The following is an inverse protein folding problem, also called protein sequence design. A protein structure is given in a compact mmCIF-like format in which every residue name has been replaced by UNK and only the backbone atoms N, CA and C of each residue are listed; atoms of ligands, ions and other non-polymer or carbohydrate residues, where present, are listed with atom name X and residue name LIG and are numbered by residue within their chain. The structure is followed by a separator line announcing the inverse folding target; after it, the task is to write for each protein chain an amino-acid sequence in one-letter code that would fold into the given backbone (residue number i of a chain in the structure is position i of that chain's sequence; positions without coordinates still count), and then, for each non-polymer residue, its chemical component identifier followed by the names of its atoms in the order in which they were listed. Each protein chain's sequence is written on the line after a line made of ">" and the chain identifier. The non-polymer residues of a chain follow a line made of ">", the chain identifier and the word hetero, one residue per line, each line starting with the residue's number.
data_IF_425809320995
#
_entry.id   IF_425809320995
#
_cell.length_a   1.000
_cell.length_b   1.000
_cell.length_c   1.000
_cell.angle_alpha   90.00
_cell.angle_beta   90.00
_cell.angle_gamma   90.00
#
_symmetry.space_group_name_H-M   'P 1'
#
loop_
_entity.id
_entity.type
_entity.pdbx_description
1 polymer ?
#
# COMPACT_ATOMS: atom_id res chain seq x y z
N UNK A 1 62.56 -29.81 -5.19
CA UNK A 1 62.72 -28.64 -5.78
C UNK A 1 60.56 -28.38 -6.34
N UNK A 2 59.74 -29.65 -6.33
CA UNK A 2 58.66 -29.29 -6.38
C UNK A 2 57.60 -29.00 -5.32
N UNK A 3 58.07 -29.48 -3.66
CA UNK A 3 57.90 -29.33 -2.71
C UNK A 3 57.65 -27.79 -2.43
N UNK A 4 59.08 -26.94 -2.53
CA UNK A 4 59.67 -25.90 -2.56
C UNK A 4 58.90 -25.11 -3.40
N UNK A 5 58.61 -25.21 -4.61
CA UNK A 5 57.88 -24.63 -5.47
C UNK A 5 56.12 -24.86 -5.15
N UNK A 6 55.68 -25.80 -4.93
CA UNK A 6 54.42 -26.11 -4.52
C UNK A 6 53.96 -25.26 -3.11
N UNK A 7 54.92 -24.78 -1.92
CA UNK A 7 54.77 -24.24 -0.95
C UNK A 7 54.94 -22.59 -1.04
N UNK A 8 55.62 -22.64 -2.14
CA UNK A 8 55.94 -21.18 -2.57
C UNK A 8 54.78 -20.43 -3.08
N UNK A 9 53.90 -21.40 -3.71
CA UNK A 9 52.64 -20.90 -4.85
C UNK A 9 51.86 -21.17 -4.15
N UNK A 10 51.64 -21.92 -2.92
CA UNK A 10 50.89 -21.90 -1.98
C UNK A 10 50.58 -20.55 -0.48
N UNK A 11 52.22 -19.91 -0.09
CA UNK A 11 52.28 -18.70 0.35
C UNK A 11 51.95 -17.55 -0.53
N UNK A 12 51.90 -17.66 -1.43
CA UNK A 12 51.46 -16.36 -2.66
C UNK A 12 49.91 -16.72 -3.22
N UNK A 13 49.47 -17.33 -3.01
CA UNK A 13 47.98 -17.52 -2.98
C UNK A 13 47.00 -17.18 -1.45
N UNK A 14 48.08 -17.75 -0.66
CA UNK A 14 47.26 -17.18 0.55
C UNK A 14 47.94 -15.62 0.58
N UNK A 15 48.78 -14.81 0.49
CA UNK A 15 49.22 -13.30 0.25
C UNK A 15 47.97 -12.86 -0.97
N UNK A 16 48.00 -13.45 -2.18
CA UNK A 16 46.85 -13.04 -2.63
C UNK A 16 45.41 -12.41 -2.23
N UNK A 17 45.18 -13.36 -0.81
CA UNK A 17 43.66 -13.55 -0.23
C UNK A 17 43.69 -12.02 0.74
N UNK A 18 45.32 -11.59 1.15
CA UNK A 18 45.60 -10.49 2.04
C UNK A 18 45.55 -9.55 1.33
N UNK A 19 45.85 -9.34 0.06
CA UNK A 19 45.93 -7.99 -0.85
C UNK A 19 44.65 -7.29 -0.79
N UNK A 20 44.42 -6.12 -0.20
CA UNK A 20 43.14 -5.40 0.12
C UNK A 20 42.41 -5.12 -1.24
N UNK A 21 41.62 -5.39 -1.69
CA UNK A 21 40.24 -5.29 -2.78
C UNK A 21 40.93 -4.08 -2.99
N UNK A 22 40.70 -3.87 -4.55
CA UNK A 22 40.84 -2.54 -5.47
C UNK A 22 39.22 -2.21 -5.08
N UNK A 23 39.31 -1.22 -3.98
CA UNK A 23 37.71 -0.51 -4.03
C UNK A 23 37.84 0.40 -5.01
N UNK A 24 36.95 0.81 -5.76
CA UNK A 24 36.44 1.66 -6.91
C UNK A 24 35.31 2.58 -6.30
N UNK A 25 35.83 4.17 -6.44
CA UNK A 25 34.84 5.02 -5.59
C UNK A 25 34.60 5.96 -7.06
N UNK A 26 33.71 6.49 -7.15
CA UNK A 26 32.94 7.44 -7.54
C UNK A 26 33.23 8.89 -6.90
N UNK A 27 33.03 9.48 -7.44
CA UNK A 27 33.45 10.93 -6.97
C UNK A 27 32.20 12.09 -7.33
N UNK A 28 31.29 12.35 -5.99
CA UNK A 28 30.83 13.75 -6.01
C UNK A 28 30.94 14.72 -6.73
N UNK A 29 30.04 15.56 -7.99
CA UNK A 29 30.37 16.46 -8.64
C UNK A 29 29.58 17.60 -8.39
N UNK A 30 28.02 17.38 -8.19
CA UNK A 30 26.98 18.17 -8.09
C UNK A 30 25.97 17.90 -7.03
N UNK A 31 25.47 18.32 -6.61
CA UNK A 31 24.02 18.20 -5.85
C UNK A 31 23.19 19.38 -6.45
N UNK A 32 22.22 18.43 -7.15
CA UNK A 32 20.94 19.22 -7.67
C UNK A 32 19.89 19.03 -7.11
N UNK A 33 18.91 19.83 -5.96
CA UNK A 33 18.16 19.99 -5.34
C UNK A 33 18.14 18.43 -4.67
N UNK A 34 16.92 17.25 -4.81
CA UNK A 34 17.40 15.87 -4.38
C UNK A 34 18.59 15.49 -5.09
N UNK A 35 18.86 15.36 -5.96
CA UNK A 35 19.77 14.16 -6.60
C UNK A 35 21.39 14.71 -6.38
N UNK A 36 22.14 13.72 -6.36
CA UNK A 36 23.74 13.24 -6.55
C UNK A 36 24.03 13.24 -7.48
N UNK A 37 24.92 13.99 -8.18
CA UNK A 37 25.54 13.50 -9.73
C UNK A 37 26.74 13.25 -9.65
N UNK A 38 27.21 11.72 -9.61
CA UNK A 38 28.47 11.24 -9.65
C UNK A 38 29.16 10.53 -10.79
N UNK A 39 30.55 11.00 -10.50
CA UNK A 39 31.46 10.33 -12.05
C UNK A 39 32.64 9.25 -11.65
N UNK A 40 33.35 8.43 -12.28
CA UNK A 40 34.44 7.61 -11.57
C UNK A 40 33.65 6.22 -10.94
N UNK A 41 32.91 5.83 -11.22
CA UNK A 41 32.77 4.79 -11.02
C UNK A 41 31.14 3.91 -11.76
N UNK A 42 31.58 2.70 -12.11
CA UNK A 42 30.43 2.09 -12.76
C UNK A 42 29.54 1.42 -11.84
N UNK A 43 28.10 2.71 -11.81
CA UNK A 43 27.39 2.02 -11.14
C UNK A 43 26.20 1.65 -11.67
N UNK A 44 25.20 0.33 -10.97
CA UNK A 44 23.91 0.22 -11.61
C UNK A 44 22.79 1.07 -11.20
N UNK A 45 21.47 0.17 -11.55
CA UNK A 45 20.09 1.25 -11.53
C UNK A 45 19.62 0.32 -10.26
N UNK A 46 19.16 1.40 -8.89
CA UNK A 46 18.64 0.87 -7.70
C UNK A 46 20.25 0.30 -7.01
N UNK A 47 21.39 0.31 -7.11
CA UNK A 47 22.47 0.04 -6.62
C UNK A 47 22.28 1.33 -5.30
N UNK A 48 22.62 0.34 -4.25
CA UNK A 48 23.09 1.74 -3.02
C UNK A 48 24.48 2.01 -2.64
N UNK A 49 24.56 3.34 -2.65
CA UNK A 49 26.09 3.43 -2.71
C UNK A 49 26.10 4.59 -0.80
N UNK A 50 27.41 4.49 -0.23
CA UNK A 50 27.87 5.15 0.90
C UNK A 50 28.37 6.42 0.27
N UNK A 51 28.04 7.25 0.54
CA UNK A 51 28.53 8.63 0.56
C UNK A 51 29.17 9.67 1.42
N UNK A 52 30.55 10.20 1.61
CA UNK A 52 31.29 10.50 2.35
C UNK A 52 30.54 11.84 2.82
N UNK A 53 31.13 11.99 4.07
CA UNK A 53 30.18 13.36 4.52
C UNK A 53 31.05 13.86 5.58
N UNK A 54 31.35 15.39 5.65
CA UNK A 54 32.16 16.23 6.52
C UNK A 54 32.13 15.94 7.92
N UNK A 55 31.22 15.36 8.54
CA UNK A 55 30.99 14.30 9.77
C UNK A 55 31.48 13.14 10.18
N UNK A 56 31.69 12.31 8.62
CA UNK A 56 32.33 11.15 9.08
C UNK A 56 31.25 10.29 8.92
N UNK A 57 30.59 10.09 9.14
CA UNK A 57 29.08 9.45 9.00
C UNK A 57 28.39 9.40 7.57
N UNK A 58 28.54 8.15 6.87
CA UNK A 58 28.41 8.40 5.59
C UNK A 58 26.89 8.23 5.25
N UNK A 59 26.19 9.45 4.44
CA UNK A 59 25.41 9.01 3.80
C UNK A 59 25.03 8.01 3.01
N UNK A 60 24.02 7.26 3.18
CA UNK A 60 22.94 6.54 2.39
C UNK A 60 22.45 7.18 0.86
N UNK A 61 22.85 6.16 -0.10
CA UNK A 61 22.20 7.24 -1.33
C UNK A 61 21.75 5.71 -2.54
N UNK A 62 20.43 5.61 -3.74
CA UNK A 62 20.76 4.65 -3.94
C UNK A 62 20.47 5.46 -5.91
N UNK A 63 21.32 4.97 -6.75
CA UNK A 63 21.02 5.25 -8.12
C UNK A 63 19.57 4.95 -8.57
N UNK A 64 19.84 6.35 -9.07
CA UNK A 64 18.06 6.74 -10.04
C UNK A 64 18.51 6.77 -11.07
N UNK A 65 19.26 6.74 -11.85
CA UNK A 65 19.09 6.93 -13.02
C UNK A 65 20.71 7.37 -13.67
N UNK A 66 20.73 7.68 -14.84
CA UNK A 66 22.37 7.96 -15.22
C UNK A 66 22.10 8.85 -16.88
N UNK A 67 22.65 9.21 -17.00
CA UNK A 67 23.06 10.16 -18.31
C UNK A 67 24.52 9.95 -19.06
N UNK A 68 25.11 9.34 -19.75
CA UNK A 68 26.54 8.98 -20.47
C UNK A 68 27.45 8.77 -19.05
N UNK A 69 28.63 9.57 -18.24
CA UNK A 69 29.40 8.81 -17.55
C UNK A 69 28.78 9.04 -16.09
N UNK A 70 27.63 10.05 -16.08
CA UNK A 70 27.29 10.94 -14.83
C UNK A 70 26.11 9.91 -14.29
N UNK A 71 26.36 9.07 -13.58
CA UNK A 71 25.13 8.82 -12.33
C UNK A 71 24.23 9.75 -11.25
N UNK A 72 23.23 10.00 -11.56
CA UNK A 72 21.98 10.28 -10.56
C UNK A 72 22.20 9.64 -9.40
N UNK A 73 22.02 9.63 -8.13
CA UNK A 73 21.78 9.31 -6.77
C UNK A 73 20.77 10.10 -6.47
N UNK A 74 19.96 8.89 -5.26
CA UNK A 74 19.27 10.32 -4.14
C UNK A 74 19.22 9.76 -3.23
N UNK A 75 19.13 10.23 -1.77
CA UNK A 75 19.84 10.35 -0.39
C UNK A 75 18.42 9.56 -0.20
N UNK A 76 18.87 8.50 0.65
CA UNK A 76 17.69 7.74 1.51
C UNK A 76 17.45 8.71 3.45
N UNK A 77 18.26 8.92 3.15
CA UNK A 77 18.22 10.15 4.40
C UNK A 77 18.07 11.86 4.31
N UNK A 78 18.33 12.50 4.64
CA UNK A 78 18.40 14.22 5.31
C UNK A 78 19.90 14.45 4.64
N UNK A 79 19.80 15.21 3.54
CA UNK A 79 21.35 15.82 3.08
C UNK A 79 22.38 16.71 3.84
N UNK A 80 23.02 16.15 5.01
CA UNK A 80 23.67 16.75 5.69
C UNK A 80 25.45 16.64 5.29
N UNK A 81 26.10 17.58 5.57
CA UNK A 81 27.80 17.86 5.31
C UNK A 81 28.39 17.17 4.01
N UNK A 82 27.70 16.91 3.06
CA UNK A 82 28.00 16.72 1.57
C UNK A 82 28.45 18.03 1.55
N UNK A 83 29.82 17.21 0.75
CA UNK A 83 31.26 18.20 0.05
C UNK A 83 31.52 17.85 -1.61
N UNK A 84 32.06 18.86 -2.42
CA UNK A 84 32.29 18.94 -3.81
C UNK A 84 33.51 17.40 -4.09
N UNK A 85 33.88 16.48 -4.33
CA UNK A 85 34.38 15.83 -4.35
C UNK A 85 34.78 14.59 -3.31
N UNK A 86 33.48 14.47 -2.57
CA UNK A 86 33.18 13.99 -1.50
C UNK A 86 32.89 11.73 -2.57
N UNK A 87 34.12 11.46 -1.61
CA UNK A 87 33.84 9.74 -2.23
C UNK A 87 32.66 9.15 -2.05
N UNK A 88 32.34 8.11 -3.13
CA UNK A 88 30.82 7.34 -3.18
C UNK A 88 31.28 6.04 -4.09
N UNK A 89 31.48 5.12 -2.72
CA UNK A 89 31.38 3.84 -2.79
C UNK A 89 30.35 2.80 -2.59
N UNK A 90 30.13 2.23 -4.12
CA UNK A 90 29.16 1.55 -3.83
C UNK A 90 29.11 0.24 -2.84
N UNK A 91 28.11 0.03 -2.88
CA UNK A 91 27.66 -1.36 -1.98
C UNK A 91 27.53 -2.30 -2.62
N UNK A 92 28.44 -3.64 -2.93
CA UNK A 92 28.23 -4.86 -3.75
C UNK A 92 27.01 -5.50 -2.76
N UNK A 93 26.21 -7.13 -3.97
CA UNK A 93 25.53 -7.45 -3.41
C UNK A 93 24.39 -7.15 -3.82
N UNK A 94 23.13 -8.30 -3.46
CA UNK A 94 21.81 -7.68 -3.36
C UNK A 94 21.07 -7.13 -2.45
N UNK A 95 20.46 -6.58 -2.32
CA UNK A 95 19.57 -5.80 -0.97
C UNK A 95 18.50 -6.74 -0.38
N UNK A 96 19.29 -7.49 0.84
CA UNK A 96 18.19 -8.48 1.47
C UNK A 96 17.77 -7.79 3.18
N UNK A 97 16.71 -8.24 3.28
CA UNK A 97 15.76 -7.47 4.65
C UNK A 97 15.52 -8.55 5.70
N UNK A 98 15.65 -8.64 6.84
CA UNK A 98 15.09 -9.61 7.75
C UNK A 98 13.73 -9.50 8.06
N UNK A 99 13.09 -10.71 7.27
CA UNK A 99 11.34 -10.98 7.75
C UNK A 99 11.64 -11.87 9.08
N UNK A 100 9.83 -11.33 9.56
CA UNK A 100 9.56 -13.08 10.54
C UNK A 100 8.31 -11.98 11.58
N UNK A 101 7.89 -13.25 12.09
CA UNK A 101 6.93 -12.58 13.22
C UNK A 101 7.35 -11.78 14.36
N UNK A 102 8.57 -11.45 14.52
CA UNK A 102 9.19 -10.79 15.19
C UNK A 102 8.99 -8.99 15.17
N UNK A 103 8.22 -8.79 13.78
CA UNK A 103 8.15 -7.60 12.74
C UNK A 103 6.51 -7.40 13.45
N UNK A 104 5.82 -8.20 14.00
CA UNK A 104 3.95 -8.13 14.63
C UNK A 104 3.96 -7.21 15.76
N UNK A 105 3.53 -6.06 16.14
CA UNK A 105 3.28 -4.96 16.97
C UNK A 105 4.33 -3.97 16.87
N UNK A 106 5.43 -3.81 15.78
CA UNK A 106 6.13 -2.65 15.12
C UNK A 106 5.91 -1.61 14.58
N UNK A 107 6.28 -0.70 14.36
CA UNK A 107 6.10 0.67 14.08
C UNK A 107 8.14 0.50 13.48
N UNK A 108 7.73 0.64 11.95
CA UNK A 108 9.11 0.58 10.93
C UNK A 108 8.98 1.47 10.02
N UNK A 109 10.26 2.29 9.99
CA UNK A 109 10.74 3.09 8.78
C UNK A 109 10.79 2.16 7.48
N UNK A 110 11.34 2.57 6.02
CA UNK A 110 11.49 2.29 5.23
C UNK A 110 12.76 1.29 4.44
N UNK A 111 13.30 1.68 6.23
CA UNK A 111 15.01 1.01 6.56
C UNK A 111 14.87 -0.29 7.11
N UNK A 112 13.43 -0.75 7.53
CA UNK A 112 13.57 -1.50 8.95
C UNK A 112 13.60 -0.63 10.16
N UNK A 113 13.99 0.50 10.69
CA UNK A 113 14.53 0.98 11.09
C UNK A 113 13.21 1.39 12.17
N UNK A 114 13.24 1.35 13.73
CA UNK A 114 12.46 1.39 14.41
C UNK A 114 12.42 2.73 14.87
N UNK A 115 10.45 2.85 15.07
CA UNK A 115 10.04 4.21 15.02
C UNK A 115 9.52 4.46 16.62
N UNK A 116 9.32 3.17 16.92
CA UNK A 116 8.79 3.33 18.07
C UNK A 116 9.30 3.08 19.16
N UNK A 117 10.95 3.01 19.12
CA UNK A 117 12.36 2.87 20.18
C UNK A 117 12.26 2.36 20.74
N UNK A 118 11.42 0.75 20.36
CA UNK A 118 12.35 -0.15 20.86
C UNK A 118 13.43 -0.65 19.97
N UNK A 119 14.36 -1.74 20.27
CA UNK A 119 15.12 -2.06 19.18
C UNK A 119 15.06 -3.47 18.54
N UNK A 120 14.96 -3.51 17.23
CA UNK A 120 14.73 -4.73 16.86
C UNK A 120 15.26 -5.93 16.80
N UNK A 121 15.33 -7.10 16.92
CA UNK A 121 16.25 -8.56 17.03
C UNK A 121 16.58 -8.36 15.96
N UNK A 122 17.81 -8.83 15.68
CA UNK A 122 18.25 -9.37 14.42
C UNK A 122 18.21 -11.10 14.38
N UNK A 123 16.75 -11.26 13.86
CA UNK A 123 16.18 -12.75 13.72
C UNK A 123 15.83 -12.61 12.44
N UNK A 124 15.15 -13.76 12.05
CA UNK A 124 14.80 -13.97 11.07
C UNK A 124 15.01 -14.20 9.97
N UNK A 125 14.57 -14.05 8.71
CA UNK A 125 14.70 -14.93 7.43
C UNK A 125 15.33 -14.02 6.60
N UNK A 126 16.28 -13.87 5.91
CA UNK A 126 17.42 -12.92 5.41
C UNK A 126 16.83 -13.14 3.73
N UNK A 127 15.52 -12.72 3.18
CA UNK A 127 14.98 -12.15 1.95
C UNK A 127 15.57 -10.99 1.38
N UNK A 128 15.79 -11.24 0.07
CA UNK A 128 15.69 -10.34 -1.00
C UNK A 128 14.55 -9.17 -1.01
N UNK A 129 14.56 -7.80 -0.86
CA UNK A 129 13.59 -6.44 -0.86
C UNK A 129 13.08 -6.68 -2.13
N UNK A 130 13.63 -6.85 -3.15
CA UNK A 130 12.95 -7.10 -4.56
C UNK A 130 12.60 -8.36 -4.67
N UNK A 131 11.30 -8.60 -5.25
CA UNK A 131 11.38 -9.66 -5.67
C UNK A 131 10.33 -9.86 -7.14
N UNK A 132 10.16 -10.54 -7.73
CA UNK A 132 9.69 -10.73 -8.97
C UNK A 132 8.41 -11.52 -8.33
N UNK A 133 7.06 -10.83 -9.38
CA UNK A 133 6.11 -11.35 -9.21
C UNK A 133 5.68 -12.99 -9.48
N UNK A 134 4.78 -13.82 -9.03
CA UNK A 134 4.93 -14.92 -9.20
C UNK A 134 4.35 -15.51 -10.87
N UNK A 135 4.70 -16.50 -11.54
CA UNK A 135 3.85 -16.45 -12.77
C UNK A 135 2.80 -16.59 -12.99
N UNK A 136 2.20 -15.54 -13.57
CA UNK A 136 0.41 -15.19 -13.39
C UNK A 136 -0.39 -16.88 -13.41
N UNK A 137 0.15 -17.94 -14.16
CA UNK A 137 -0.34 -18.98 -14.30
C UNK A 137 -0.52 -19.97 -13.08
N UNK A 138 0.67 -19.85 -12.41
CA UNK A 138 0.55 -20.68 -11.55
C UNK A 138 0.17 -19.97 -9.68
N UNK A 139 -0.89 -19.00 -9.76
CA UNK A 139 -0.86 -18.04 -8.82
C UNK A 139 -2.42 -18.58 -8.55
N UNK A 140 -3.19 -19.24 -7.51
CA UNK A 140 -4.19 -19.23 -7.08
C UNK A 140 -4.82 -18.48 -7.56
N UNK A 141 -6.45 -18.86 -7.71
CA UNK A 141 -7.64 -17.94 -8.26
C UNK A 141 -8.26 -17.74 -7.00
N UNK A 142 -8.67 -16.41 -6.86
CA UNK A 142 -9.86 -15.94 -5.91
C UNK A 142 -10.93 -16.72 -6.03
N UNK A 143 -11.03 -17.05 -4.61
CA UNK A 143 -12.70 -17.52 -4.66
C UNK A 143 -12.83 -17.82 -3.47
N UNK A 144 -12.20 -17.75 -2.32
CA UNK A 144 -13.01 -17.50 -0.64
C UNK A 144 -13.29 -15.93 -0.76
N UNK A 145 -14.46 -15.75 0.26
CA UNK A 145 -14.42 -14.45 0.39
C UNK A 145 -13.75 -14.32 1.91
N UNK A 146 -12.56 -12.48 2.07
CA UNK A 146 -12.40 -12.38 2.71
C UNK A 146 -12.95 -11.55 3.90
N UNK A 147 -13.19 -11.74 4.91
CA UNK A 147 -14.13 -10.83 6.14
C UNK A 147 -12.72 -9.64 5.95
N UNK A 148 -13.33 -8.21 6.48
CA UNK A 148 -12.88 -7.66 6.64
C UNK A 148 -13.62 -6.79 7.98
N UNK A 149 -14.35 -7.10 8.33
CA UNK A 149 -15.12 -6.74 9.61
C UNK A 149 -15.93 -5.29 9.01
N UNK A 150 -16.12 -5.32 8.17
CA UNK A 150 -17.36 -3.82 7.54
C UNK A 150 -18.53 -4.52 7.29
N UNK A 151 -19.20 -4.39 7.72
CA UNK A 151 -20.61 -4.97 7.22
C UNK A 151 -21.05 -4.28 5.33
N UNK A 152 -21.12 -3.25 5.16
CA UNK A 152 -21.12 -2.73 4.28
C UNK A 152 -20.22 -3.27 3.09
N UNK A 153 -19.05 -3.29 3.51
CA UNK A 153 -17.87 -4.37 2.46
C UNK A 153 -18.09 -5.68 2.43
N UNK A 154 -18.48 -6.03 3.34
CA UNK A 154 -18.90 -7.95 3.78
C UNK A 154 -20.35 -8.26 2.91
N UNK A 155 -21.09 -7.85 3.02
CA UNK A 155 -22.55 -7.81 2.62
C UNK A 155 -22.52 -7.37 1.70
N UNK A 156 -22.18 -6.06 0.64
CA UNK A 156 -22.74 -5.33 -0.45
C UNK A 156 -21.40 -5.61 -1.75
N UNK A 157 -20.19 -5.35 -1.30
CA UNK A 157 -18.76 -5.35 -2.00
C UNK A 157 -17.67 -6.29 -1.57
N UNK A 158 -18.05 -7.30 -1.32
CA UNK A 158 -17.75 -8.53 -0.45
C UNK A 158 -16.41 -8.97 -1.52
N UNK A 159 -15.28 -9.24 -0.71
CA UNK A 159 -13.84 -8.79 -0.65
C UNK A 159 -13.53 -10.41 -1.18
N UNK A 160 -12.46 -10.88 -2.26
CA UNK A 160 -11.86 -12.41 -1.94
C UNK A 160 -10.38 -11.92 -1.58
N UNK A 161 -10.06 -13.11 -1.08
CA UNK A 161 -8.71 -13.43 -0.76
C UNK A 161 -7.77 -13.49 -2.26
N UNK A 162 -7.25 -12.45 -1.76
CA UNK A 162 -6.32 -11.84 -2.42
C UNK A 162 -6.79 -11.33 -3.84
N UNK A 163 -7.46 -10.30 -3.72
CA UNK A 163 -8.40 -9.68 -4.36
C UNK A 163 -7.64 -8.04 -3.88
N UNK A 164 -7.67 -7.24 -5.18
CA UNK A 164 -7.00 -5.87 -4.54
C UNK A 164 -8.03 -4.89 -5.16
N UNK A 165 -8.18 -3.84 -4.36
CA UNK A 165 -9.28 -2.56 -3.77
C UNK A 165 -8.54 -1.61 -3.99
N UNK A 166 -9.19 -0.43 -4.30
CA UNK A 166 -9.31 1.27 -4.63
C UNK A 166 -10.27 1.64 -3.29
N UNK A 167 -9.60 2.17 -1.93
CA UNK A 167 -10.45 3.13 -1.47
C UNK A 167 -10.25 4.16 -1.89
N UNK A 168 -11.49 5.17 -2.49
CA UNK A 168 -11.19 6.31 -2.93
C UNK A 168 -12.00 6.86 -1.87
N UNK A 169 -11.01 8.30 -0.89
CA UNK A 169 -11.50 8.97 -0.16
C UNK A 169 -10.85 10.32 -0.89
N UNK A 170 -11.54 11.62 -0.34
CA UNK A 170 -11.61 12.67 0.26
C UNK A 170 -10.98 13.18 1.33
N UNK A 171 -10.19 14.26 1.95
CA UNK A 171 -10.25 14.38 3.17
C UNK A 171 -10.74 14.68 4.11
N UNK A 172 -11.29 14.00 5.48
CA UNK A 172 -11.66 13.97 6.49
C UNK A 172 -13.27 13.27 6.71
N UNK A 173 -13.15 12.24 5.19
CA UNK A 173 -14.27 11.60 5.21
C UNK A 173 -14.40 9.76 6.10
N UNK A 174 -13.67 10.18 6.79
CA UNK A 174 -13.19 8.61 7.88
C UNK A 174 -12.67 7.41 7.57
N UNK A 175 -11.58 7.86 6.44
CA UNK A 175 -10.54 6.93 5.95
C UNK A 175 -9.77 6.03 7.08
N UNK A 176 -8.96 6.95 7.48
CA UNK A 176 -8.09 6.22 9.00
C UNK A 176 -8.62 5.65 9.71
N UNK A 177 -10.39 5.98 10.50
CA UNK A 177 -11.11 5.20 10.98
C UNK A 177 -11.49 3.85 10.36
N UNK A 178 -11.88 4.06 9.23
CA UNK A 178 -12.09 2.19 8.10
C UNK A 178 -10.49 1.76 8.46
N UNK A 179 -9.89 1.76 7.71
CA UNK A 179 -8.71 1.37 7.99
C UNK A 179 -8.27 1.03 9.29
N UNK A 180 -8.90 1.15 10.35
CA UNK A 180 -7.91 0.99 11.74
C UNK A 180 -9.22 0.06 11.85
N UNK A 181 -10.87 -0.09 11.83
CA UNK A 181 -11.67 -0.78 11.46
C UNK A 181 -11.38 -2.45 11.31
N UNK A 182 -11.07 -2.15 9.89
CA UNK A 182 -10.46 -3.46 8.85
C UNK A 182 -9.13 -3.69 9.64
N UNK A 183 -8.23 -3.36 10.10
CA UNK A 183 -7.34 -3.98 11.07
C UNK A 183 -7.60 -4.66 12.18
N UNK A 184 -8.84 -4.61 12.86
CA UNK A 184 -9.01 -4.99 14.07
C UNK A 184 -9.87 -6.27 14.05
N UNK A 185 -11.01 -5.80 12.73
CA UNK A 185 -11.67 -7.01 12.45
C UNK A 185 -11.64 -7.91 11.53
N UNK A 186 -10.45 -7.61 10.54
CA UNK A 186 -10.56 -8.95 9.65
C UNK A 186 -10.18 -9.87 9.78
N UNK A 187 -10.96 -10.99 9.47
CA UNK A 187 -10.15 -12.62 9.59
C UNK A 187 -9.14 -12.75 9.04
N UNK A 188 -7.82 -11.93 8.32
CA UNK A 188 -6.88 -11.99 7.62
C UNK A 188 -5.65 -12.29 8.78
N UNK A 189 -4.75 -12.96 9.18
CA UNK A 189 -3.97 -13.75 10.06
C UNK A 189 -3.10 -12.77 10.08
N UNK A 190 -2.51 -11.94 9.37
CA UNK A 190 -1.81 -10.69 8.97
C UNK A 190 -2.16 -9.72 8.71
N UNK A 191 -1.75 -8.69 9.33
CA UNK A 191 -2.18 -6.74 8.44
C UNK A 191 -0.70 -6.30 8.47
N UNK A 192 -0.47 -5.94 7.28
CA UNK A 192 0.48 -5.02 6.98
C UNK A 192 0.13 -3.72 6.24
N UNK A 193 0.52 -2.52 7.67
CA UNK A 193 0.22 -1.02 6.64
C UNK A 193 1.40 -0.33 6.46
N UNK A 194 1.05 0.34 5.24
CA UNK A 194 1.91 1.10 4.77
C UNK A 194 1.55 2.22 5.11
N UNK A 195 2.22 3.86 5.52
CA UNK A 195 1.61 5.01 5.85
C UNK A 195 2.72 5.94 5.37
N UNK A 196 1.96 6.00 3.69
CA UNK A 196 3.43 6.20 2.56
C UNK A 196 2.69 7.71 2.48
N UNK A 197 3.49 8.84 2.86
CA UNK A 197 3.73 10.19 2.36
C UNK A 197 2.57 10.90 3.76
N UNK A 198 1.99 10.31 4.39
CA UNK A 198 0.86 10.93 5.31
C UNK A 198 2.11 11.58 6.15
N UNK A 199 0.97 12.50 6.87
CA UNK A 199 1.51 13.74 7.88
C UNK A 199 1.83 13.05 9.12
N UNK A 200 3.13 13.62 9.95
CA UNK A 200 3.94 12.63 11.34
C UNK A 200 2.76 12.62 12.51
N UNK A 201 1.94 13.72 12.33
CA UNK A 201 1.01 13.32 13.69
C UNK A 201 -0.33 12.87 13.24
N UNK A 202 -0.44 12.18 11.91
CA UNK A 202 -1.74 11.75 11.43
C UNK A 202 -0.96 10.05 11.55
N UNK A 203 0.48 10.09 11.20
CA UNK A 203 0.61 8.78 11.59
C UNK A 203 0.58 8.37 13.03
N UNK A 204 0.87 9.19 13.72
CA UNK A 204 0.92 8.93 15.38
C UNK A 204 -0.63 8.48 16.01
N UNK A 205 -1.62 9.52 15.23
CA UNK A 205 -3.38 9.66 15.45
C UNK A 205 -3.71 7.93 14.56
N UNK A 206 -3.13 7.31 14.05
CA UNK A 206 -3.68 6.16 13.64
C UNK A 206 -3.27 5.09 14.24
N UNK A 207 -1.93 5.20 15.13
CA UNK A 207 -1.63 4.05 15.57
C UNK A 207 -2.30 4.03 16.92
N UNK A 208 -2.27 5.35 18.01
CA UNK A 208 -3.19 5.86 18.81
C UNK A 208 -4.26 5.39 19.17
N UNK A 209 -5.32 5.48 17.56
CA UNK A 209 -6.42 5.89 18.03
C UNK A 209 -6.94 4.93 16.95
N UNK A 210 -6.72 4.81 15.96
CA UNK A 210 -7.35 4.05 14.96
C UNK A 210 -7.01 2.31 14.89
N UNK A 211 -5.88 2.16 15.35
CA UNK A 211 -5.33 0.56 15.11
C UNK A 211 -5.46 0.50 17.07
N UNK A 212 -5.08 1.47 17.96
CA UNK A 212 -4.91 0.88 19.51
C UNK A 212 -3.57 -0.90 19.46
N UNK A 213 -3.76 -0.98 20.44
CA UNK A 213 -3.13 -1.76 21.11
C UNK A 213 -3.12 -3.16 20.66
N UNK A 214 -5.07 -3.38 20.27
CA UNK A 214 -5.27 -4.69 19.71
C UNK A 214 -4.82 -4.80 18.21
N UNK A 215 -4.73 -3.92 17.53
CA UNK A 215 -4.60 -3.79 15.60
C UNK A 215 -3.39 -4.01 15.96
N UNK A 216 -2.50 -3.23 16.59
CA UNK A 216 -1.12 -3.10 16.47
C UNK A 216 -0.78 -4.47 16.92
N UNK A 217 -0.94 -5.45 18.05
CA UNK A 217 -0.27 -6.75 17.91
C UNK A 217 -0.68 -7.54 16.84
N UNK A 218 -1.17 -7.45 16.11
CA UNK A 218 -1.51 -7.99 14.45
C UNK A 218 -0.89 -7.64 13.44
N UNK A 219 -0.63 -6.99 13.45
CA UNK A 219 0.22 -5.55 12.21
C UNK A 219 1.71 -5.68 12.45
N UNK A 220 2.00 -5.62 11.06
CA UNK A 220 3.10 -4.74 10.83
C UNK A 220 3.02 -3.18 10.08
N UNK A 221 3.57 -2.31 10.64
CA UNK A 221 3.52 -0.88 10.51
C UNK A 221 4.68 -0.66 10.06
N UNK A 222 4.78 -0.10 8.36
CA UNK A 222 5.75 0.74 7.85
C UNK A 222 5.31 2.19 7.34
N UNK A 223 5.68 3.14 8.23
CA UNK A 223 5.69 4.55 8.05
C UNK A 223 6.83 5.33 7.03
N UNK A 224 6.58 6.13 6.43
CA UNK A 224 7.71 6.87 5.80
C UNK A 224 6.84 8.14 5.35
N UNK A 225 6.62 9.45 6.46
CA UNK A 225 6.11 10.76 6.88
C UNK A 225 6.41 11.59 5.02
N UNK A 226 5.17 12.39 5.45
CA UNK A 226 5.71 13.33 4.38
C UNK A 226 6.81 13.94 4.01
N UNK A 227 7.21 14.50 5.19
CA UNK A 227 8.53 15.14 5.29
C UNK A 227 9.93 14.09 5.07
N UNK A 228 9.81 12.72 4.65
CA UNK A 228 10.66 11.96 3.96
C UNK A 228 10.80 12.28 2.82
N UNK A 229 12.22 11.89 2.40
CA UNK A 229 13.15 11.92 0.95
C UNK A 229 11.45 11.00 -0.13
N UNK A 230 11.32 11.07 -1.27
CA UNK A 230 10.74 10.65 -2.38
C UNK A 230 11.00 9.09 -2.39
N UNK A 231 12.24 8.80 -2.31
CA UNK A 231 13.40 7.69 -2.48
C UNK A 231 12.21 6.88 -1.36
N UNK A 232 12.43 7.58 -0.05
CA UNK A 232 12.37 6.31 1.31
C UNK A 232 10.48 6.17 1.41
N UNK A 233 9.84 6.74 0.67
CA UNK A 233 8.47 6.61 0.56
C UNK A 233 8.00 5.67 -0.67
N UNK A 234 8.80 5.52 -1.66
CA UNK A 234 8.85 4.72 -2.63
C UNK A 234 9.09 2.72 -1.98
N UNK A 235 10.42 3.25 -0.97
CA UNK A 235 10.87 2.48 -0.55
C UNK A 235 9.84 1.76 0.81
N UNK A 236 9.60 2.33 1.68
CA UNK A 236 8.66 1.92 2.05
C UNK A 236 7.64 1.51 1.53
N UNK A 237 6.53 1.88 0.69
CA UNK A 237 5.83 0.66 0.20
C UNK A 237 6.39 -0.31 -0.51
N UNK A 238 7.19 -0.34 -0.65
CA UNK A 238 7.73 -2.01 -1.74
C UNK A 238 8.37 -2.54 -0.40
N UNK A 239 8.65 -2.20 0.46
CA UNK A 239 8.97 -2.83 1.65
C UNK A 239 7.55 -3.59 2.52
N UNK A 240 6.69 -2.83 2.75
CA UNK A 240 5.29 -3.16 2.64
C UNK A 240 4.74 -4.59 1.77
N UNK A 241 5.21 -4.77 0.65
CA UNK A 241 4.69 -5.57 -0.17
C UNK A 241 5.24 -6.56 0.33
N UNK A 242 6.62 -6.36 0.22
CA UNK A 242 8.00 -7.54 0.55
C UNK A 242 7.65 -8.47 1.76
N UNK A 243 7.55 -7.94 3.24
CA UNK A 243 6.51 -8.25 4.13
C UNK A 243 5.12 -8.84 3.88
N UNK A 244 4.25 -8.37 3.21
CA UNK A 244 2.73 -9.15 2.68
C UNK A 244 3.13 -10.78 1.84
N UNK A 245 3.84 -10.36 0.78
CA UNK A 245 4.60 -11.43 0.11
C UNK A 245 5.08 -12.45 0.62
N UNK A 246 6.03 -12.48 1.24
CA UNK A 246 7.01 -13.49 2.79
C UNK A 246 5.86 -14.20 3.80
N UNK A 247 5.02 -13.27 3.91
CA UNK A 247 3.92 -14.12 4.97
C UNK A 247 2.78 -15.35 4.42
N UNK A 248 2.57 -14.04 2.91
CA UNK A 248 1.61 -15.23 1.92
C UNK A 248 2.52 -16.36 1.60
N UNK A 249 3.86 -16.45 1.56
CA UNK A 249 4.51 -17.32 0.53
C UNK A 249 4.46 -18.56 2.05
N UNK A 250 4.33 -18.18 3.36
CA UNK A 250 4.38 -18.84 4.47
C UNK A 250 2.96 -19.28 4.74
N UNK A 251 2.01 -19.40 3.76
CA UNK A 251 0.49 -19.97 3.89
C UNK A 251 -0.18 -19.13 4.47
N UNK A 252 -0.37 -17.52 5.12
CA UNK A 252 -1.16 -17.12 5.68
C UNK A 252 -1.92 -16.14 4.60
N UNK A 253 -3.11 -15.64 5.07
CA UNK A 253 -3.91 -15.00 4.80
C UNK A 253 -3.20 -13.51 5.70
N UNK A 254 -2.69 -12.68 4.31
CA UNK A 254 -2.54 -11.17 4.52
C UNK A 254 -3.53 -10.17 3.86
N UNK A 255 -3.69 -9.27 4.68
CA UNK A 255 -4.34 -8.06 4.60
C UNK A 255 -3.01 -6.69 4.45
N UNK A 256 -2.89 -6.08 3.39
CA UNK A 256 -2.24 -4.80 2.92
C UNK A 256 -3.03 -3.87 3.05
N UNK A 257 -2.96 -2.68 4.06
CA UNK A 257 -3.72 -1.35 3.68
C UNK A 257 -2.49 -0.68 3.71
N UNK A 258 -2.81 0.25 2.51
CA UNK A 258 -1.46 1.04 1.42
C UNK A 258 -2.07 2.18 1.68
N UNK A 259 -1.61 3.34 2.72
CA UNK A 259 -1.96 4.66 2.35
C UNK A 259 -1.03 5.88 2.65
N UNK A 260 -0.63 6.03 1.24
CA UNK A 260 -1.62 6.35 -0.29
C UNK A 260 -1.08 5.88 -1.02
N UNK A 261 -1.64 5.20 -2.51
CA UNK A 261 -1.03 5.27 -3.53
C UNK A 261 -0.62 6.53 -4.24
N UNK A 262 -1.80 7.20 -4.00
CA UNK A 262 -1.26 8.48 -4.65
C UNK A 262 0.02 9.48 -3.87
N UNK A 263 0.40 9.22 -2.38
CA UNK A 263 1.90 9.59 -2.09
C UNK A 263 2.80 8.83 -2.86
N UNK A 264 2.89 7.06 -3.17
CA UNK A 264 3.45 6.83 -4.21
C UNK A 264 3.93 7.01 -5.79
N UNK A 265 2.48 7.40 -6.33
CA UNK A 265 2.57 8.18 -7.47
C UNK A 265 3.14 9.64 -7.50
N UNK A 266 3.22 10.39 -5.96
CA UNK A 266 3.86 11.38 -6.34
C UNK A 266 5.54 11.57 -5.99
N UNK A 267 5.72 10.69 -5.45
CA UNK A 267 7.27 10.59 -4.65
C UNK A 267 7.72 9.63 -5.81
N UNK A 268 7.21 8.84 -6.96
CA UNK A 268 7.93 8.40 -8.07
C UNK A 268 8.16 10.15 -9.53
N UNK A 269 6.71 10.54 -9.25
CA UNK A 269 6.85 12.01 -10.07
C UNK A 269 7.95 12.61 -9.76
N UNK A 270 8.13 12.98 -8.42
CA UNK A 270 9.28 13.86 -8.13
C UNK A 270 10.76 13.22 -8.44
N UNK A 271 11.12 11.56 -8.11
CA UNK A 271 12.14 11.24 -8.69
C UNK A 271 12.31 11.49 -10.10
N UNK A 272 11.44 11.05 -11.02
CA UNK A 272 10.94 11.08 -12.47
C UNK A 272 12.13 12.33 -13.24
N UNK A 273 11.18 13.47 -12.37
CA UNK A 273 11.04 14.93 -12.87
C UNK A 273 12.42 15.23 -12.61
N UNK A 274 13.22 14.71 -11.44
CA UNK A 274 14.32 15.55 -11.24
C UNK A 274 15.41 14.65 -11.61
N UNK A 275 15.45 13.45 -12.30
CA UNK A 275 16.32 12.93 -13.60
C UNK A 275 16.20 13.47 -14.95
N UNK A 276 14.91 13.94 -14.89
CA UNK A 276 14.81 14.91 -16.45
C UNK A 276 14.09 14.13 -17.32
N UNK A 277 13.09 13.11 -16.47
CA UNK A 277 12.14 12.32 -17.35
C UNK A 277 10.76 13.66 -17.74
N UNK A 278 10.85 13.76 -19.17
CA UNK A 278 9.79 15.13 -19.16
C UNK A 278 8.27 14.57 -18.73
N UNK A 279 7.48 15.93 -18.15
CA UNK A 279 6.32 15.30 -17.67
C UNK A 279 5.41 14.91 -19.07
N UNK A 280 3.85 14.65 -18.63
CA UNK A 280 3.58 14.17 -19.57
C UNK A 280 1.93 14.55 -18.84
N UNK A 281 0.50 13.86 -18.72
CA UNK A 281 -0.37 13.91 -18.60
C UNK A 281 -0.70 14.56 -16.95
N UNK A 282 -0.90 15.82 -16.43
CA UNK A 282 -1.12 16.96 -15.38
C UNK A 282 0.02 16.83 -14.75
N UNK A 283 1.02 16.86 -15.36
CA UNK A 283 2.82 17.04 -14.57
C UNK A 283 3.25 15.54 -14.29
N UNK A 284 2.33 14.28 -14.43
CA UNK A 284 2.79 12.80 -14.16
C UNK A 284 3.42 12.39 -14.94
N UNK A 285 4.98 12.26 -15.10
CA UNK A 285 5.62 11.16 -16.45
C UNK A 285 5.11 10.21 -16.69
N UNK A 286 5.48 9.37 -17.88
CA UNK A 286 4.29 7.97 -18.00
C UNK A 286 5.53 6.68 -17.39
N UNK A 287 6.35 6.90 -16.73
CA UNK A 287 6.99 5.87 -15.65
C UNK A 287 6.10 5.71 -14.39
N UNK A 288 5.87 6.83 -14.20
CA UNK A 288 4.42 6.86 -12.92
C UNK A 288 3.49 5.87 -12.90
N UNK A 289 2.88 5.67 -14.22
CA UNK A 289 1.95 4.80 -14.28
C UNK A 289 2.69 3.36 -14.57
N UNK A 290 3.48 3.08 -14.94
CA UNK A 290 4.17 1.86 -14.75
C UNK A 290 4.65 1.08 -13.32
N UNK A 291 5.03 2.26 -12.79
CA UNK A 291 5.41 1.70 -11.77
C UNK A 291 4.19 1.57 -10.81
N UNK A 292 2.98 2.20 -10.73
CA UNK A 292 1.65 1.61 -9.79
C UNK A 292 1.55 0.45 -10.48
N UNK A 293 0.94 0.29 -11.71
CA UNK A 293 1.15 -0.91 -12.35
C UNK A 293 1.98 -2.43 -11.61
N UNK A 294 3.41 -2.17 -11.76
CA UNK A 294 4.10 -2.96 -11.10
C UNK A 294 4.13 -3.01 -9.67
N UNK A 295 3.75 -2.04 -9.11
CA UNK A 295 3.57 -2.28 -7.39
C UNK A 295 2.84 -3.28 -6.64
N UNK A 296 1.09 -2.81 -7.69
CA UNK A 296 -0.07 -3.05 -7.37
C UNK A 296 -0.37 -4.81 -7.95
N UNK A 297 0.59 -5.11 -8.85
CA UNK A 297 0.58 -6.85 -9.92
C UNK A 297 1.40 -6.98 -8.53
N UNK A 298 2.09 -7.04 -7.38
CA UNK A 298 2.55 -7.91 -6.49
C UNK A 298 2.03 -7.88 -5.61
N UNK A 299 0.76 -7.96 -5.39
CA UNK A 299 -0.75 -8.02 -4.63
C UNK A 299 -1.57 -9.41 -5.33
N UNK A 300 -2.07 -9.73 -4.42
CA UNK A 300 -2.80 -11.29 -5.01
C UNK A 300 -2.37 -12.33 -4.85
N UNK A 301 -2.97 -13.44 -4.74
CA UNK A 301 -2.65 -14.96 -4.44
C UNK A 301 -1.41 -15.20 -4.88
N UNK A 302 -0.66 -16.48 -4.09
CA UNK A 302 1.14 -16.77 -4.48
C UNK A 302 0.67 -18.15 -5.41
N UNK A 303 1.69 -18.69 -5.33
CA UNK A 303 1.87 -20.25 -6.10
C UNK A 303 1.53 -21.24 -4.52
N UNK A 304 2.21 -20.72 -3.37
CA UNK A 304 1.25 -21.28 -2.25
C UNK A 304 -0.26 -21.88 -2.16
N UNK A 305 -0.80 -22.94 -1.87
CA UNK A 305 -2.27 -23.24 -2.00
C UNK A 305 -2.94 -22.60 -0.96
N UNK A 306 -2.50 -22.57 0.64
CA UNK A 306 -2.99 -22.01 1.54
C UNK A 306 -3.10 -20.19 1.62
N UNK A 307 -1.74 -19.27 1.05
CA UNK A 307 -1.68 -17.91 1.07
C UNK A 307 -2.11 -17.01 0.54
N UNK A 308 -2.66 -16.02 0.39
CA UNK A 308 -3.56 -14.91 0.02
C UNK A 308 -3.35 -13.78 0.45
N UNK A 309 -2.69 -12.83 -0.66
CA UNK A 309 -2.35 -11.46 -0.42
C UNK A 309 -3.71 -10.35 -0.55
N UNK A 310 -4.39 -9.90 0.08
CA UNK A 310 -5.86 -9.05 -0.13
C UNK A 310 -4.99 -7.75 -0.10
N UNK A 311 -5.48 -6.96 -0.76
CA UNK A 311 -5.09 -5.52 -0.42
C UNK A 311 -5.77 -4.17 -0.55
N UNK A 312 -5.82 -3.36 0.50
CA UNK A 312 -6.68 -2.00 -0.27
C UNK A 312 -5.21 -0.61 0.21
N UNK A 313 -5.77 -0.60 -1.25
CA UNK A 313 -4.95 1.01 -1.67
C UNK A 313 -5.35 2.07 -1.91
N UNK A 314 -5.34 2.67 -0.72
CA UNK A 314 -6.10 4.35 -0.72
C UNK A 314 -5.23 5.31 -1.56
N UNK A 315 -6.71 6.20 -2.63
CA UNK A 315 -6.27 6.99 -3.59
C UNK A 315 -6.95 8.17 -3.07
N UNK A 316 -5.95 9.12 -3.13
CA UNK A 316 -6.75 10.66 -2.64
C UNK A 316 -6.91 11.56 -3.74
N UNK A 317 -8.43 11.58 -3.90
CA UNK A 317 -9.12 12.46 -4.65
C UNK A 317 -8.94 13.78 -4.38
N UNK A 318 -7.89 14.87 -5.21
CA UNK A 318 -8.04 16.38 -4.01
C UNK A 318 -9.08 17.11 -4.84
N UNK A 319 -10.23 17.42 -4.02
CA UNK A 319 -11.28 18.21 -4.16
C UNK A 319 -12.51 17.54 -4.94
N UNK A 320 -12.59 16.25 -4.87
CA UNK A 320 -12.97 15.13 -5.63
C UNK A 320 -13.33 15.14 -6.43
N UNK A 321 -11.88 15.35 -7.44
CA UNK A 321 -11.54 15.44 -8.97
C UNK A 321 -11.16 14.19 -9.31
N UNK A 322 -12.79 13.18 -10.29
CA UNK A 322 -12.53 11.70 -10.46
C UNK A 322 -11.59 12.02 -11.89
N UNK A 323 -11.10 12.94 -12.24
CA UNK A 323 -10.16 12.89 -13.46
C UNK A 323 -8.93 13.06 -13.27
N UNK A 324 -8.34 12.94 -12.12
CA UNK A 324 -7.11 12.94 -11.59
C UNK A 324 -6.24 11.85 -12.16
N UNK A 325 -5.13 11.64 -12.88
CA UNK A 325 -4.65 10.44 -13.60
C UNK A 325 -4.86 9.25 -12.89
N UNK A 326 -3.90 9.77 -11.31
CA UNK A 326 -3.51 8.65 -10.30
C UNK A 326 -4.95 7.82 -9.90
N UNK A 327 -5.94 8.64 -9.87
CA UNK A 327 -7.06 8.12 -9.86
C UNK A 327 -7.89 7.01 -10.53
N UNK A 328 -7.56 7.73 -12.18
CA UNK A 328 -8.04 6.61 -13.56
C UNK A 328 -7.49 5.75 -13.36
N UNK A 329 -5.97 5.72 -13.41
CA UNK A 329 -5.08 4.23 -13.57
C UNK A 329 -5.17 3.90 -12.32
N UNK A 330 -5.67 3.68 -11.13
CA UNK A 330 -5.84 2.96 -9.98
C UNK A 330 -6.99 2.55 -10.38
N UNK A 331 -8.25 2.90 -10.99
CA UNK A 331 -9.46 2.09 -11.55
C UNK A 331 -9.28 0.86 -12.29
N UNK A 332 -8.24 1.31 -13.07
CA UNK A 332 -8.23 0.82 -14.89
C UNK A 332 -7.44 -0.64 -13.64
N UNK A 333 -6.34 -0.65 -13.19
CA UNK A 333 -5.46 -1.25 -12.62
C UNK A 333 -6.04 -2.57 -11.07
N UNK A 334 -6.92 -1.96 -10.45
CA UNK A 334 -7.11 -2.55 -9.51
C UNK A 334 -8.95 -3.77 -9.54
N UNK A 335 -8.88 -4.53 -8.98
CA UNK A 335 -9.81 -5.36 -8.92
C UNK A 335 -11.87 -5.10 -8.78
N UNK A 336 -11.90 -3.65 -8.15
CA UNK A 336 -13.16 -2.85 -7.83
C UNK A 336 -12.07 -1.40 -6.83
N UNK A 337 -13.14 -0.97 -6.14
CA UNK A 337 -13.18 0.52 -5.57
C UNK A 337 -14.58 0.50 -4.64
N UNK A 338 -13.99 0.89 -3.50
CA UNK A 338 -14.74 1.35 -2.76
C UNK A 338 -14.87 3.02 -2.58
N UNK A 339 -15.73 3.53 -2.28
CA UNK A 339 -16.07 5.06 -2.64
C UNK A 339 -16.58 5.62 -1.20
N UNK A 340 -15.57 6.50 -0.96
CA UNK A 340 -15.84 7.50 0.68
C UNK A 340 -16.64 8.70 0.44
N UNK A 341 -17.97 9.56 0.32
CA UNK A 341 -18.10 9.99 0.11
C UNK A 341 -17.77 11.60 1.41
N UNK A 342 -17.61 12.61 1.17
CA UNK A 342 -17.62 13.62 1.95
C UNK A 342 -19.58 13.93 2.01
N UNK A 343 -20.41 13.55 1.61
CA UNK A 343 -21.80 14.28 1.44
C UNK A 343 -22.58 13.05 2.79
N UNK A 344 -21.98 11.60 2.99
CA UNK A 344 -22.61 10.81 3.86
C UNK A 344 -21.40 11.07 5.82
N UNK A 345 -20.60 11.71 5.68
CA UNK A 345 -19.88 11.68 6.36
C UNK A 345 -20.70 13.41 7.27
N UNK A 346 -20.93 14.13 6.19
CA UNK A 346 -21.92 15.36 7.08
C UNK A 346 -23.10 14.89 7.26
N UNK A 347 -23.27 13.65 6.89
CA UNK A 347 -24.94 13.38 7.16
C UNK A 347 -24.54 12.52 8.65
N UNK A 348 -23.63 12.59 9.12
CA UNK A 348 -22.84 11.91 9.94
C UNK A 348 -23.58 9.95 9.66
N UNK A 349 -22.85 9.61 8.38
CA UNK A 349 -23.20 7.99 7.92
C UNK A 349 -21.78 7.55 8.16
N UNK A 350 -21.08 6.94 9.44
CA UNK A 350 -20.67 6.05 9.05
C UNK A 350 -20.65 4.42 9.18
N UNK A 351 -19.79 3.84 8.41
CA UNK A 351 -18.77 4.52 7.58
C UNK A 351 -18.93 5.22 6.42
N UNK A 352 -18.37 6.30 5.56
CA UNK A 352 -19.04 6.89 4.53
C UNK A 352 -19.01 6.46 3.16
N UNK A 353 -19.36 5.14 3.24
CA UNK A 353 -19.34 3.98 2.09
C UNK A 353 -20.32 4.78 1.29
N UNK A 354 -20.23 5.02 -0.19
CA UNK A 354 -21.13 5.32 -1.08
C UNK A 354 -21.32 3.46 -1.96
N UNK A 355 -22.05 2.77 -1.69
CA UNK A 355 -22.15 1.82 -2.17
C UNK A 355 -23.21 1.33 -3.35
N UNK A 356 -23.34 2.82 -3.62
CA UNK A 356 -23.67 3.05 -5.53
C UNK A 356 -22.56 3.52 -6.32
N UNK A 357 -21.44 3.98 -5.51
CA UNK A 357 -20.64 4.35 -6.81
C UNK A 357 -19.22 3.55 -6.16
N UNK A 358 -19.51 2.19 -5.34
CA UNK A 358 -18.60 1.65 -5.18
C UNK A 358 -19.17 0.31 -6.07
N UNK A 359 -17.82 -1.04 -6.54
CA UNK A 359 -17.88 -1.67 -7.21
C UNK A 359 -16.76 -2.57 -6.83
N UNK A 360 -17.34 -3.81 -6.57
CA UNK A 360 -16.22 -5.14 -6.23
C UNK A 360 -16.35 -6.29 -7.53
N UNK A 361 -15.30 -6.30 -8.33
CA UNK A 361 -15.32 -7.46 -9.08
C UNK A 361 -15.23 -8.90 -8.70
N UNK A 362 -14.80 -9.18 -7.73
CA UNK A 362 -14.63 -10.05 -7.38
C UNK A 362 -16.07 -11.11 -6.41
N UNK A 363 -16.82 -10.54 -6.19
CA UNK A 363 -18.13 -10.46 -5.57
C UNK A 363 -18.47 -11.70 -6.20
N UNK A 364 -19.04 -11.82 -7.18
CA UNK A 364 -19.89 -12.58 -8.25
C UNK A 364 -19.33 -14.26 -8.16
N UNK A 365 -18.08 -14.06 -7.55
CA UNK A 365 -17.06 -15.77 -7.76
C UNK A 365 -16.98 -15.59 -6.45
N UNK A 366 -17.18 -14.70 -4.97
CA UNK A 366 -17.00 -15.47 -3.60
C UNK A 366 -18.16 -15.65 -2.73
N UNK A 367 -19.33 -15.55 -3.41
CA UNK A 367 -20.69 -15.94 -2.37
C UNK A 367 -21.58 -16.61 -3.18
N UNK A 368 -22.15 -17.11 -2.39
CA UNK A 368 -23.61 -17.89 -3.27
C UNK A 368 -25.05 -16.60 -4.24
N UNK A 369 -25.09 -17.65 -4.72
CA UNK A 369 -26.12 -16.47 -5.88
C UNK A 369 -27.37 -15.58 -5.13
N UNK A 370 -27.86 -16.60 -3.96
CA UNK A 370 -28.92 -15.57 -3.38
C UNK A 370 -28.64 -14.58 -2.44
N UNK A 371 -27.20 -14.55 -1.89
CA UNK A 371 -26.79 -13.36 -1.61
C UNK A 371 -26.38 -12.34 -2.68
N UNK A 372 -25.83 -12.35 -3.69
CA UNK A 372 -26.11 -11.87 -4.98
C UNK A 372 -27.13 -10.98 -5.43
N UNK A 373 -28.26 -12.00 -4.89
CA UNK A 373 -29.39 -11.30 -4.91
C UNK A 373 -29.73 -10.15 -4.09
N UNK A 374 -29.80 -10.30 -3.04
CA UNK A 374 -30.07 -9.31 -2.16
C UNK A 374 -29.25 -8.60 -1.90
N UNK A 375 -28.00 -8.23 -2.13
CA UNK A 375 -26.87 -7.03 -2.43
C UNK A 375 -27.44 -6.44 -3.39
N UNK A 376 -28.05 -6.79 -4.61
CA UNK A 376 -28.43 -6.34 -5.53
C UNK A 376 -29.69 -5.66 -5.81
N UNK A 377 -30.84 -6.24 -4.56
CA UNK A 377 -32.05 -5.33 -4.31
C UNK A 377 -31.51 -4.51 -3.58
N UNK A 378 -30.81 -4.50 -2.47
CA UNK A 378 -30.22 -3.61 -1.28
C UNK A 378 -29.90 -2.64 -2.17
N UNK A 379 -28.95 -2.50 -3.48
CA UNK A 379 -28.26 -1.71 -4.06
C UNK A 379 -29.12 -0.80 -4.88
N UNK A 380 -30.32 -1.53 -5.94
CA UNK A 380 -31.23 -0.91 -6.43
C UNK A 380 -32.25 -0.35 -5.27
N UNK A 381 -32.71 -0.10 -4.38
CA UNK A 381 -33.23 0.67 -3.22
C UNK A 381 -32.71 1.74 -2.74
N UNK A 382 -31.46 1.53 -2.16
CA UNK A 382 -30.82 2.66 -2.09
C UNK A 382 -30.65 4.08 -3.29
N UNK A 383 -30.49 3.11 -4.91
CA UNK A 383 -30.45 4.07 -5.83
C UNK A 383 -31.30 4.69 -5.94
N UNK A 384 -32.81 3.86 -5.72
CA UNK A 384 -34.39 4.64 -6.41
C UNK A 384 -34.00 6.02 -5.03
N UNK A 385 -34.14 5.63 -4.03
CA UNK A 385 -34.03 6.52 -2.25
C UNK A 385 -33.50 7.85 -2.90
N UNK A 386 -31.81 7.41 -3.54
CA UNK A 386 -31.59 8.48 -3.48
C UNK A 386 -31.87 9.28 -4.48
N UNK A 387 -32.35 9.05 -5.57
CA UNK A 387 -33.65 9.52 -6.87
C UNK A 387 -34.62 10.49 -5.88
N UNK A 388 -35.73 9.87 -4.95
CA UNK A 388 -36.81 10.24 -4.43
C UNK A 388 -36.17 11.51 -3.26
N UNK A 389 -34.96 11.15 -2.79
CA UNK A 389 -34.45 12.44 -1.75
C UNK A 389 -33.92 13.56 -2.75
N UNK A 390 -33.59 13.68 -3.86
CA UNK A 390 -33.40 14.81 -4.60
C UNK A 390 -34.99 15.21 -5.28
N UNK A 391 -35.84 14.67 -5.56
CA UNK A 391 -37.13 15.33 -5.73
C UNK A 391 -37.68 15.48 -4.60
N UNK A 392 -37.85 15.15 -3.57
CA UNK A 392 -38.39 15.79 -1.97
C UNK A 392 -38.31 17.04 -1.83
N UNK A 393 -37.11 17.88 -1.88
CA UNK A 393 -37.40 19.30 -1.95
C UNK A 393 -38.52 20.16 -2.56
N UNK A 394 -38.51 19.72 -4.40
CA UNK A 394 -39.22 20.21 -5.28
C UNK A 394 -40.17 19.58 -5.23
N UNK A 395 -40.81 19.04 -4.34
CA UNK A 395 -42.27 18.52 -4.24
C UNK A 395 -42.46 17.46 -5.15
N UNK A 396 -41.62 17.11 -5.83
CA UNK A 396 -41.69 16.04 -7.32
C UNK A 396 -41.95 14.07 -6.86
N UNK A 397 -42.09 14.24 -5.74
CA UNK A 397 -42.56 13.01 -4.97
C UNK A 397 -43.76 13.15 -4.50
N UNK A 398 -44.61 12.26 -4.05
CA UNK A 398 -45.81 11.90 -3.89
C UNK A 398 -45.94 10.48 -3.36
N UNK A 399 -46.55 10.00 -2.43
CA UNK A 399 -46.70 8.64 -2.11
C UNK A 399 -48.03 8.48 -2.79
N UNK A 400 -47.81 7.00 -3.09
CA UNK A 400 -48.82 6.05 -4.02
C UNK A 400 -48.76 6.47 -5.30
N UNK A 401 -47.83 7.10 -6.24
CA UNK A 401 -47.13 7.29 -7.67
C UNK A 401 -46.57 6.20 -8.05
N UNK A 402 -45.53 5.57 -7.43
CA UNK A 402 -45.17 4.88 -7.84
C UNK A 402 -44.35 3.93 -6.42
N UNK A 403 -45.05 2.41 -6.78
CA UNK A 403 -44.39 1.30 -5.69
C UNK A 403 -43.13 1.34 -5.76
N UNK A 404 -42.68 1.26 -6.84
CA UNK A 404 -41.11 0.93 -6.30
C UNK A 404 -40.36 2.05 -5.73
N UNK A 405 -40.61 3.13 -5.34
CA UNK A 405 -40.25 4.31 -5.03
C UNK A 405 -40.30 4.51 -3.05
N UNK A 406 -42.20 4.39 -3.35
CA UNK A 406 -42.21 4.48 -1.86
C UNK A 406 -41.97 2.93 -0.99
N UNK A 407 -41.59 1.67 -1.59
CA UNK A 407 -40.75 0.71 -1.04
C UNK A 407 -39.32 1.56 -0.74
N UNK A 408 -38.76 1.75 -1.38
CA UNK A 408 -37.09 2.10 -1.34
C UNK A 408 -37.07 3.98 0.20
N UNK A 409 -38.75 4.44 -0.04
CA UNK A 409 -38.72 5.16 1.09
C UNK A 409 -39.24 4.46 2.42
N UNK A 410 -39.92 3.37 2.49
CA UNK A 410 -40.31 3.00 3.29
C UNK A 410 -39.16 1.81 4.28
N UNK A 411 -38.40 1.54 3.36
CA UNK A 411 -37.11 0.51 3.57
C UNK A 411 -35.79 1.31 4.08
N UNK A 412 -35.89 2.39 3.63
CA UNK A 412 -33.96 3.48 3.58
C UNK A 412 -33.91 3.66 5.74
N UNK A 413 -34.74 3.46 5.97
CA UNK A 413 -34.47 3.66 7.77
C UNK A 413 -33.55 2.49 7.97
N UNK A 414 -34.10 1.56 7.79
CA UNK A 414 -33.39 -0.09 7.50
C UNK A 414 -32.21 0.13 7.06
N UNK A 415 -32.47 0.41 5.81
CA UNK A 415 -31.20 -0.27 5.00
C UNK A 415 -29.86 0.73 5.62
N UNK A 416 -30.40 2.59 5.46
CA UNK A 416 -29.39 3.03 6.60
C UNK A 416 -28.19 2.80 7.57
N UNK A 417 -29.18 2.13 8.60
CA UNK A 417 -29.09 1.44 10.43
C UNK A 417 -28.17 0.35 9.95
N UNK A 418 -28.59 0.02 8.60
CA UNK A 418 -27.47 -1.78 8.10
C UNK A 418 -26.14 -1.18 7.81
N UNK A 419 -26.16 -0.12 7.27
CA UNK A 419 -24.73 0.67 6.20
C UNK A 419 -24.21 0.85 7.58
N UNK A 420 -24.28 1.91 8.62
CA UNK A 420 -24.00 2.37 9.54
C UNK A 420 -23.07 1.11 10.51
N UNK A 421 -21.75 1.39 10.92
CA UNK A 421 -21.49 0.52 11.51
C UNK A 421 -20.72 1.54 12.77
N UNK A 422 -20.98 1.63 14.44
CA UNK A 422 -19.59 1.77 14.89
C UNK A 422 -18.13 1.81 15.39
N UNK A 423 -17.51 1.92 15.69
CA UNK A 423 -16.04 1.66 15.53
C UNK A 423 -15.45 1.18 15.93
N UNK A 424 -16.36 -0.01 17.32
CA UNK A 424 -15.82 -0.67 18.05
C UNK A 424 -17.29 -1.62 17.57
N UNK A 425 -17.87 -1.96 16.62
CA UNK A 425 -18.81 -2.72 16.82
C UNK A 425 -18.28 -4.04 15.65
N UNK A 426 -18.59 -5.15 16.39
CA UNK A 426 -18.11 -6.16 15.66
C UNK A 426 -19.17 -7.09 14.72
N UNK A 427 -19.42 -7.41 13.65
CA UNK A 427 -20.34 -8.44 13.13
C UNK A 427 -19.31 -9.58 12.58
N UNK A 428 -19.87 -10.59 13.01
CA UNK A 428 -19.57 -11.98 12.33
C UNK A 428 -20.01 -12.11 10.64
N UNK A 429 -18.97 -12.56 9.89
CA UNK A 429 -19.41 -12.48 8.18
C UNK A 429 -20.79 -13.55 8.27
N UNK A 430 -21.20 -14.16 8.53
CA UNK A 430 -22.13 -14.81 8.92
C UNK A 430 -23.67 -14.14 9.02
N UNK A 431 -23.31 -13.22 10.26
CA UNK A 431 -24.38 -12.34 10.52
C UNK A 431 -25.08 -11.44 9.58
N UNK A 432 -23.85 -10.80 8.65
CA UNK A 432 -24.19 -10.22 7.67
C UNK A 432 -25.32 -10.31 6.80
N UNK A 433 -25.45 -11.67 6.63
CA UNK A 433 -26.23 -12.38 5.51
C UNK A 433 -27.96 -12.38 6.43
N UNK A 434 -27.72 -12.09 7.62
CA UNK A 434 -28.96 -12.45 8.41
C UNK A 434 -29.58 -11.29 8.30
N UNK A 435 -28.83 -10.32 8.37
CA UNK A 435 -28.95 -8.75 8.93
C UNK A 435 -29.50 -8.06 7.02
N UNK A 436 -28.92 -8.47 6.28
CA UNK A 436 -29.56 -8.77 4.63
C UNK A 436 -30.76 -9.03 4.25
N UNK A 437 -31.08 -9.94 5.06
CA UNK A 437 -32.68 -10.61 4.53
C UNK A 437 -33.35 -10.01 5.47
N UNK A 438 -33.02 -9.76 6.51
CA UNK A 438 -34.09 -8.70 7.67
C UNK A 438 -34.54 -7.38 6.98
N UNK A 439 -33.46 -6.76 6.67
CA UNK A 439 -33.87 -5.26 5.85
C UNK A 439 -34.31 -5.50 4.92
N UNK A 440 -34.43 -6.73 3.74
CA UNK A 440 -35.86 -6.70 2.73
C UNK A 440 -36.50 -7.41 2.97
N UNK A 441 -36.83 -7.67 4.19
CA UNK A 441 -38.16 -8.07 4.99
C UNK A 441 -38.44 -9.99 4.20
N UNK A 442 -37.11 -10.82 3.93
CA UNK A 442 -37.15 -12.12 3.77
C UNK A 442 -36.47 -12.92 4.88
N UNK A 443 -36.55 -12.19 6.10
CA UNK A 443 -36.25 -12.99 7.23
C UNK A 443 -37.44 -14.04 8.04
#
# INVERSE_FOLDING_TARGET
>A
MHEALQQALTSALDNLDELPAFRRFGRLVRVTGLTLEVVGCQLVMGQRCRVSTASGEPLLAEVVGFNRDISYLMPLQPMSGLFAGAQVEPIDGEETVRLGRHLLGRVLDGLLQPLDGQPLPDVGDSVPLFALPPNPLLRTPVREPLDVGIRAINGLLTVGKGQRLGLFAGSGVGKSMLLGMMTRNTAAQIVVVGLIGERGREVREFIEHSLGAEGLARAVVIAAPADQSPLMRLRAAQLCHRIAEYFREQGQDVLLLMDSLTRYAQAQREIALAIGEPPATRGYPPSVFSMLTQLVERAGNGTHPDGSLSAFYTVLAEGDDQQDPVVDAARAILDGHIVLTRRLAEEGHYPAIDIGASVSRGMPQGVPAEWQKLAVTLRQLWGRYQQVRELLPLGGYQPGADPQMDEAVQRYPGIAAFLQQGLHEEMAFEQVMVGLKQVLGQG
#
